data_IF_166213373013
#
_entry.id   IF_166213373013
#
_cell.length_a   1.000
_cell.length_b   1.000
_cell.length_c   1.000
_cell.angle_alpha   90.00
_cell.angle_beta   90.00
_cell.angle_gamma   90.00
#
_symmetry.space_group_name_H-M   'P 1'
#
loop_
_entity.id
_entity.type
_entity.pdbx_description
1 polymer ?
#
# COMPACT_ATOMS: atom_id res chain seq x y z
N UNK A 1 -8.68 -11.52 -9.40
CA UNK A 1 -8.75 -10.10 -9.06
C UNK A 1 -8.23 -9.09 -8.46
N UNK A 2 -7.41 -8.50 -8.94
CA UNK A 2 -6.20 -7.57 -8.11
C UNK A 2 -7.37 -5.96 -7.81
N UNK A 3 -7.90 -6.20 -6.68
CA UNK A 3 -8.29 -4.66 -6.11
C UNK A 3 -7.57 -3.57 -6.58
N UNK A 4 -7.93 -2.48 -7.52
CA UNK A 4 -7.13 -1.49 -7.43
C UNK A 4 -7.42 -0.34 -6.73
N UNK A 5 -6.90 0.56 -6.03
CA UNK A 5 -7.24 1.87 -5.13
C UNK A 5 -7.62 2.77 -5.67
N UNK A 6 -8.85 2.87 -5.92
CA UNK A 6 -9.15 4.40 -6.58
C UNK A 6 -8.58 5.52 -5.94
N UNK A 7 -7.87 6.54 -6.10
CA UNK A 7 -7.96 7.65 -5.59
C UNK A 7 -8.72 8.62 -6.54
N UNK A 8 -9.64 9.27 -5.95
CA UNK A 8 -10.47 9.98 -6.53
C UNK A 8 -9.97 11.81 -6.02
N UNK A 9 -8.70 12.39 -6.97
CA UNK A 9 -8.41 13.93 -6.05
C UNK A 9 -9.10 14.90 -6.76
N UNK A 10 -9.67 16.18 -5.90
CA UNK A 10 -10.29 17.00 -6.47
C UNK A 10 -9.49 17.81 -6.27
N UNK A 11 -8.94 18.24 -7.89
CA UNK A 11 -8.36 19.00 -8.02
C UNK A 11 -8.75 20.81 -8.06
N UNK A 12 -9.28 21.76 -7.51
CA UNK A 12 -9.54 22.86 -7.55
C UNK A 12 -9.08 23.92 -8.29
N UNK A 13 -9.28 23.58 -9.27
CA UNK A 13 -8.84 25.04 -10.83
C UNK A 13 -9.64 26.25 -10.23
N UNK A 14 -9.49 27.59 -9.89
CA UNK A 14 -9.79 28.85 -10.01
C UNK A 14 -10.11 28.64 -11.62
N UNK A 15 -11.38 28.80 -11.91
CA UNK A 15 -11.72 29.69 -13.03
C UNK A 15 -12.16 28.80 -14.00
N UNK A 16 -13.86 28.33 -14.34
CA UNK A 16 -14.29 28.22 -15.41
C UNK A 16 -13.62 27.15 -16.65
N UNK A 17 -13.68 25.91 -16.17
CA UNK A 17 -13.91 24.63 -17.21
C UNK A 17 -13.83 23.43 -16.61
N UNK A 18 -14.65 22.71 -16.65
CA UNK A 18 -15.28 21.08 -16.18
C UNK A 18 -14.19 20.54 -15.77
N UNK A 19 -14.64 20.43 -14.31
CA UNK A 19 -13.38 19.80 -13.04
C UNK A 19 -14.00 17.88 -13.98
N UNK A 20 -12.54 17.50 -14.28
CA UNK A 20 -12.49 16.42 -15.02
C UNK A 20 -12.44 15.02 -13.47
N UNK A 21 -12.54 14.33 -13.60
CA UNK A 21 -12.89 13.43 -12.30
C UNK A 21 -11.51 13.00 -13.45
N UNK A 22 -9.96 12.85 -12.67
CA UNK A 22 -9.32 12.29 -12.84
C UNK A 22 -9.36 10.96 -11.94
N UNK A 23 -9.50 10.15 -12.00
CA UNK A 23 -9.47 8.80 -11.14
C UNK A 23 -8.02 7.88 -11.62
N UNK A 24 -6.85 8.30 -10.20
CA UNK A 24 -5.93 8.15 -10.21
C UNK A 24 -5.29 6.35 -10.36
N UNK A 25 -5.48 5.50 -10.88
CA UNK A 25 -5.17 3.76 -10.93
C UNK A 25 -3.60 4.35 -9.97
N UNK A 26 -3.27 4.59 -8.97
CA UNK A 26 -2.14 4.22 -8.64
C UNK A 26 -2.08 2.70 -7.73
N UNK A 27 -1.05 2.14 -8.06
CA UNK A 27 -1.13 0.79 -7.69
C UNK A 27 -0.19 0.69 -6.44
N UNK A 28 0.64 0.22 -5.49
CA UNK A 28 1.20 0.30 -4.27
C UNK A 28 2.12 -1.29 -4.09
N UNK A 29 3.56 -1.08 -4.00
CA UNK A 29 4.02 -1.60 -3.56
C UNK A 29 4.95 -2.07 -2.05
N UNK A 30 5.64 -2.81 -2.49
CA UNK A 30 6.38 -2.91 -0.47
C UNK A 30 7.62 -3.40 -0.61
N UNK A 31 8.44 -2.60 -0.39
CA UNK A 31 9.62 -2.19 -0.24
C UNK A 31 10.26 -3.59 0.76
N UNK A 32 10.63 -4.93 0.05
CA UNK A 32 10.49 -6.02 0.72
C UNK A 32 11.75 -5.94 2.23
N UNK A 33 12.92 -5.60 1.41
CA UNK A 33 14.36 -5.74 2.41
C UNK A 33 14.02 -4.34 3.54
N UNK A 34 13.16 -2.92 3.33
CA UNK A 34 12.79 -2.65 4.43
C UNK A 34 11.99 -3.17 5.23
N UNK A 35 10.92 -3.70 4.79
CA UNK A 35 10.57 -4.55 5.63
C UNK A 35 10.99 -5.53 6.76
N UNK A 36 11.95 -6.32 6.09
CA UNK A 36 12.60 -7.51 6.99
C UNK A 36 13.32 -7.24 8.07
N UNK A 37 14.01 -5.40 7.27
CA UNK A 37 14.94 -5.00 8.30
C UNK A 37 14.00 -4.67 9.44
N UNK A 38 12.58 -3.76 9.40
CA UNK A 38 12.03 -3.64 10.55
C UNK A 38 11.73 -4.28 11.32
N UNK A 39 11.38 -5.90 10.47
CA UNK A 39 10.66 -7.13 11.20
C UNK A 39 12.09 -7.62 11.93
N UNK A 40 13.19 -7.70 11.54
CA UNK A 40 14.09 -8.34 12.53
C UNK A 40 14.78 -7.50 13.87
N UNK A 41 14.50 -6.17 13.19
CA UNK A 41 15.03 -4.67 14.65
C UNK A 41 13.88 -5.32 15.79
N UNK A 42 12.67 -5.50 15.44
CA UNK A 42 11.85 -6.32 15.90
C UNK A 42 11.77 -7.54 16.88
N UNK A 43 12.58 -8.64 16.49
CA UNK A 43 12.36 -10.12 16.53
C UNK A 43 11.34 -10.77 16.10
N UNK A 44 10.52 -10.03 14.57
CA UNK A 44 9.57 -10.68 14.60
C UNK A 44 9.46 -11.45 12.81
N UNK A 45 8.71 -12.36 12.74
CA UNK A 45 8.37 -12.83 11.51
C UNK A 45 7.41 -12.49 10.74
N UNK A 46 7.15 -12.79 9.47
CA UNK A 46 5.79 -12.56 8.98
C UNK A 46 4.48 -13.21 9.22
N UNK A 47 4.93 -14.05 10.54
CA UNK A 47 3.80 -14.71 10.57
C UNK A 47 3.67 -13.68 11.81
N UNK A 48 4.45 -13.51 12.60
CA UNK A 48 4.52 -12.49 13.58
C UNK A 48 3.20 -10.96 13.33
N UNK A 49 3.81 -10.85 12.13
CA UNK A 49 3.42 -9.31 11.40
C UNK A 49 2.11 -9.83 11.35
N UNK A 50 1.76 -10.65 10.80
CA UNK A 50 0.17 -11.39 10.05
C UNK A 50 -0.88 -10.91 11.29
N UNK A 51 -0.45 -11.91 12.46
CA UNK A 51 -0.95 -12.20 14.01
C UNK A 51 -1.18 -11.02 14.45
N UNK A 52 -0.07 -9.76 14.36
CA UNK A 52 -0.53 -8.54 14.97
C UNK A 52 -1.40 -7.68 13.77
N UNK A 53 -1.66 -7.40 12.94
CA UNK A 53 -2.03 -6.78 12.08
C UNK A 53 -3.98 -7.74 12.05
N UNK A 54 -3.96 -8.55 12.53
CA UNK A 54 -5.15 -9.98 12.21
C UNK A 54 -5.49 -10.54 11.11
N UNK A 55 -4.70 -11.01 10.20
CA UNK A 55 -4.28 -11.29 9.11
C UNK A 55 -3.70 -12.82 9.05
N UNK A 56 -3.96 -13.84 8.09
CA UNK A 56 -3.23 -14.97 8.12
C UNK A 56 -1.89 -14.52 7.38
N UNK A 57 -0.59 -15.28 7.63
CA UNK A 57 -0.01 -15.18 7.19
C UNK A 57 0.78 -15.39 5.58
N UNK A 58 -0.30 -16.16 4.92
CA UNK A 58 -0.50 -16.34 3.48
C UNK A 58 -0.90 -15.19 3.13
N UNK A 59 -1.53 -14.37 3.44
CA UNK A 59 -1.75 -12.79 3.06
C UNK A 59 -0.87 -12.24 3.05
N UNK A 60 0.23 -12.38 4.08
CA UNK A 60 1.63 -11.41 3.64
C UNK A 60 2.25 -11.87 2.38
N UNK A 61 2.48 -12.56 2.35
CA UNK A 61 3.30 -13.78 1.32
C UNK A 61 2.29 -13.27 -0.13
N UNK A 62 1.34 -12.90 -0.32
CA UNK A 62 0.68 -12.39 -1.79
C UNK A 62 0.89 -11.08 -1.41
N UNK A 63 1.21 -10.33 -0.91
CA UNK A 63 1.46 -8.83 -0.83
C UNK A 63 3.03 -8.60 -1.01
N UNK A 64 3.37 -9.45 -0.42
CA UNK A 64 5.09 -9.73 -0.86
C UNK A 64 5.48 -9.94 -2.31
N UNK A 65 4.62 -10.95 -2.76
CA UNK A 65 5.18 -11.28 -4.45
C UNK A 65 4.13 -10.19 -4.87
N UNK A 66 3.32 -8.85 -4.64
CA UNK A 66 2.66 -8.56 -5.86
C UNK A 66 1.50 -9.30 -6.01
N UNK A 67 1.22 -10.12 -6.29
CA UNK A 67 -0.23 -10.98 -6.44
C UNK A 67 -1.18 -10.56 -6.17
N UNK A 68 -1.21 -9.68 -4.58
CA UNK A 68 -1.88 -9.13 -4.31
C UNK A 68 -1.76 -7.29 -3.73
N UNK A 69 -2.32 -6.44 -3.38
CA UNK A 69 -2.04 -4.71 -3.32
C UNK A 69 -2.93 -5.09 -1.93
N UNK A 70 -2.03 -5.05 -0.86
CA UNK A 70 -2.44 -4.11 0.49
C UNK A 70 -4.08 -3.22 0.40
N UNK A 71 -5.15 -3.34 1.02
CA UNK A 71 -5.70 -2.32 0.92
C UNK A 71 -5.28 -1.12 1.74
N UNK A 72 -5.96 0.00 1.74
CA UNK A 72 -5.93 1.25 2.95
C UNK A 72 -5.83 0.57 4.07
N UNK A 73 -6.66 0.13 4.98
CA UNK A 73 -7.09 -0.44 6.23
C UNK A 73 -5.98 -1.66 6.47
N UNK A 74 -5.65 -2.28 5.15
CA UNK A 74 -4.75 -2.94 5.40
C UNK A 74 -2.96 -2.61 6.19
N UNK A 75 -2.84 -1.15 5.17
CA UNK A 75 -1.66 -0.87 5.17
C UNK A 75 -1.69 -0.14 6.36
N UNK A 76 -2.73 0.78 6.75
CA UNK A 76 -2.84 1.40 7.97
C UNK A 76 -2.55 0.58 8.98
N UNK A 77 -3.32 -0.47 9.64
CA UNK A 77 -2.85 -1.59 10.27
C UNK A 77 -1.62 -2.32 10.46
N UNK A 78 -0.44 -2.17 9.12
CA UNK A 78 1.00 -2.87 8.98
C UNK A 78 1.54 -1.46 9.56
N UNK A 79 1.18 -0.12 9.26
CA UNK A 79 2.32 1.30 9.98
C UNK A 79 1.78 1.58 11.34
N UNK A 80 0.75 1.27 12.17
CA UNK A 80 0.23 0.83 13.22
C UNK A 80 0.98 -0.03 13.90
N UNK A 81 0.93 -1.24 13.13
CA UNK A 81 1.89 -2.33 14.16
C UNK A 81 3.65 -2.25 14.19
N UNK A 82 3.84 -1.63 12.80
CA UNK A 82 5.46 -1.85 12.46
C UNK A 82 5.93 -0.16 13.35
N UNK A 83 4.93 0.67 13.68
CA UNK A 83 5.52 2.05 14.29
C UNK A 83 6.36 2.40 12.77
N UNK A 84 5.91 2.43 11.68
CA UNK A 84 6.80 3.18 10.83
C UNK A 84 6.01 3.86 9.94
N UNK A 85 6.68 4.86 8.72
CA UNK A 85 5.88 5.71 7.83
C UNK A 85 5.56 4.96 6.57
N UNK A 86 4.97 5.59 5.83
CA UNK A 86 4.12 4.90 4.79
C UNK A 86 5.24 5.13 3.78
N UNK A 87 6.22 5.76 3.78
CA UNK A 87 7.45 5.76 2.76
C UNK A 87 8.69 4.87 3.23
N UNK A 88 8.67 3.85 4.47
CA UNK A 88 9.73 3.18 5.12
C UNK A 88 9.01 1.92 4.20
N UNK A 89 8.49 1.46 4.15
CA UNK A 89 7.72 0.26 3.49
C UNK A 89 6.73 0.16 1.90
N UNK A 90 6.17 1.10 1.81
CA UNK A 90 5.31 1.59 0.26
C UNK A 90 6.02 2.30 -0.70
N UNK A 91 5.18 2.01 -1.77
CA UNK A 91 5.95 3.04 -2.91
C UNK A 91 4.80 2.69 -3.66
N UNK A 92 4.63 3.99 -4.64
CA UNK A 92 3.68 3.99 -5.56
C UNK A 92 3.86 3.51 -6.71
N UNK A 93 3.40 2.59 -7.89
CA UNK A 93 3.87 2.26 -9.20
C UNK A 93 3.23 2.87 -10.02
N UNK A 94 3.90 3.90 -10.58
CA UNK A 94 2.84 4.70 -11.93
C UNK A 94 2.41 3.84 -12.69
N UNK A 95 1.11 3.89 -12.86
CA UNK A 95 0.91 3.38 -13.93
C UNK A 95 1.05 4.24 -15.23
N UNK A 96 1.81 3.91 -16.44
CA UNK A 96 1.92 5.22 -17.44
C UNK A 96 0.48 5.40 -17.65
N UNK A 97 0.27 7.02 -18.00
CA UNK A 97 -0.62 7.76 -18.28
C UNK A 97 -1.73 6.79 -19.53
N UNK A 98 -2.50 6.70 -19.76
CA UNK A 98 -3.09 6.16 -21.17
C UNK A 98 -2.43 7.23 -22.12
N UNK A 99 -1.43 6.60 -22.71
CA UNK A 99 -1.09 7.52 -24.07
C UNK A 99 -2.47 7.27 -25.20
#
# INVERSE_FOLDING_TARGET
>A
MTKVIYYVIYLTKERNELTAFMVYNIKVGIKKDNLMNILARKNWNFTELARRIGYSSSMITLYLKGERIPTAKVRRRMLDALGCEWDDIFYTIESDKPQ
#
